data_IF_882185390193
#
_entry.id   IF_882185390193
#
_cell.length_a   1.000
_cell.length_b   1.000
_cell.length_c   1.000
_cell.angle_alpha   90.00
_cell.angle_beta   90.00
_cell.angle_gamma   90.00
#
_symmetry.space_group_name_H-M   'P 1'
#
loop_
_entity.id
_entity.type
_entity.pdbx_description
1 polymer ?
#
# COMPACT_ATOMS: atom_id res chain seq x y z
N UNK A 1 -32.16 -11.04 11.72
CA UNK A 1 -32.68 -10.09 10.86
C UNK A 1 -32.30 -10.46 9.07
N UNK A 2 -33.09 -10.01 8.49
CA UNK A 2 -32.96 -10.76 7.32
C UNK A 2 -31.50 -10.04 6.61
N UNK A 3 -30.82 -10.62 5.89
CA UNK A 3 -29.37 -10.46 5.32
C UNK A 3 -28.93 -11.23 4.06
N UNK A 4 -29.15 -9.92 3.05
CA UNK A 4 -28.68 -10.40 1.70
C UNK A 4 -27.29 -10.33 1.15
N UNK A 5 -26.84 -11.41 0.92
CA UNK A 5 -25.37 -11.29 0.74
C UNK A 5 -25.03 -11.70 -1.00
N UNK A 6 -24.39 -11.44 -1.54
CA UNK A 6 -23.94 -11.61 -2.98
C UNK A 6 -22.21 -12.48 -2.51
N UNK A 7 -22.13 -13.51 -3.24
CA UNK A 7 -20.73 -13.90 -3.17
C UNK A 7 -20.53 -13.73 -4.54
N UNK A 8 -18.86 -13.70 -4.68
CA UNK A 8 -18.49 -14.20 -6.18
C UNK A 8 -17.68 -15.50 -6.11
N UNK A 9 -18.30 -16.59 -6.81
CA UNK A 9 -18.12 -17.97 -6.91
C UNK A 9 -17.02 -18.55 -7.94
N UNK A 10 -16.32 -19.70 -7.67
CA UNK A 10 -15.30 -19.58 -8.81
C UNK A 10 -14.96 -20.88 -8.40
N UNK A 11 -15.41 -21.88 -9.46
CA UNK A 11 -14.14 -23.43 -9.34
C UNK A 11 -13.62 -23.64 -10.25
N UNK A 12 -12.73 -24.47 -9.78
CA UNK A 12 -11.35 -24.57 -11.38
C UNK A 12 -11.69 -25.99 -12.08
N UNK A 13 -12.55 -26.63 -11.09
CA UNK A 13 -12.82 -27.96 -11.51
C UNK A 13 -13.86 -27.94 -12.45
N UNK A 14 -15.10 -27.28 -12.15
CA UNK A 14 -16.31 -27.62 -13.34
C UNK A 14 -16.73 -26.12 -14.03
N UNK A 15 -16.22 -24.86 -13.88
CA UNK A 15 -16.15 -23.59 -14.18
C UNK A 15 -14.60 -22.89 -15.02
N UNK A 16 -15.17 -22.04 -15.90
CA UNK A 16 -13.95 -21.75 -16.93
C UNK A 16 -13.87 -19.99 -16.18
N UNK A 17 -15.51 -19.55 -15.81
CA UNK A 17 -15.17 -18.02 -14.86
C UNK A 17 -16.13 -18.08 -13.83
N UNK A 18 -15.70 -16.81 -13.73
CA UNK A 18 -16.60 -16.58 -11.64
C UNK A 18 -17.66 -16.25 -12.27
N UNK A 19 -19.35 -16.50 -11.43
CA UNK A 19 -19.98 -16.07 -11.41
C UNK A 19 -20.65 -15.16 -9.95
N UNK A 20 -21.94 -14.54 -9.52
CA UNK A 20 -22.39 -14.24 -8.59
C UNK A 20 -23.78 -14.86 -8.04
N UNK A 21 -23.50 -15.42 -6.71
CA UNK A 21 -24.77 -16.30 -6.33
C UNK A 21 -24.91 -15.20 -5.17
N UNK A 22 -26.69 -15.51 -4.90
CA UNK A 22 -27.18 -14.05 -4.21
C UNK A 22 -27.75 -15.29 -2.46
N UNK A 23 -27.80 -15.12 -1.22
CA UNK A 23 -27.89 -15.99 -0.42
C UNK A 23 -28.99 -14.71 0.16
N UNK A 24 -30.02 -15.29 0.99
CA UNK A 24 -30.96 -14.74 1.68
C UNK A 24 -30.53 -15.17 3.45
N UNK A 25 -30.58 -14.95 4.11
CA UNK A 25 -30.02 -15.52 5.67
C UNK A 25 -31.15 -14.73 6.67
N UNK A 26 -31.22 -15.40 7.89
CA UNK A 26 -31.68 -14.77 9.04
C UNK A 26 -30.47 -15.18 9.98
N UNK A 27 -29.86 -14.22 10.46
CA UNK A 27 -28.70 -13.66 10.95
C UNK A 27 -29.11 -12.65 12.85
N UNK A 28 -28.05 -12.90 13.65
CA UNK A 28 -28.27 -12.11 14.36
C UNK A 28 -28.12 -10.76 14.39
N UNK A 29 -28.42 -9.58 15.33
CA UNK A 29 -28.08 -8.16 14.31
C UNK A 29 -26.99 -7.94 15.09
N UNK A 30 -25.98 -8.42 15.75
CA UNK A 30 -24.71 -7.90 15.83
C UNK A 30 -23.83 -9.05 15.10
N UNK A 31 -23.97 -10.12 14.27
CA UNK A 31 -23.51 -10.80 12.84
C UNK A 31 -22.86 -10.24 12.34
N UNK A 32 -21.33 -10.55 12.01
CA UNK A 32 -19.98 -10.13 11.55
C UNK A 32 -20.46 -10.95 9.95
N UNK A 33 -19.82 -10.27 9.11
CA UNK A 33 -19.89 -10.97 7.33
C UNK A 33 -19.55 -12.54 7.30
N UNK A 34 -18.62 -12.81 8.38
CA UNK A 34 -17.77 -14.20 8.69
C UNK A 34 -19.01 -14.83 9.04
N UNK A 35 -19.56 -14.45 10.25
CA UNK A 35 -21.23 -15.82 10.71
C UNK A 35 -21.80 -15.86 9.40
N UNK A 36 -22.17 -14.88 8.75
CA UNK A 36 -22.85 -14.89 7.20
C UNK A 36 -22.56 -15.68 6.47
N UNK A 37 -21.02 -15.83 6.00
CA UNK A 37 -20.51 -16.47 5.72
C UNK A 37 -20.50 -18.04 6.00
N UNK A 38 -19.74 -18.29 7.39
CA UNK A 38 -19.98 -19.41 8.03
C UNK A 38 -21.36 -20.16 7.44
N UNK A 39 -22.79 -19.33 8.15
CA UNK A 39 -24.12 -19.66 7.80
C UNK A 39 -23.85 -20.50 6.34
N UNK A 40 -23.37 -19.55 5.64
CA UNK A 40 -23.94 -20.09 3.93
C UNK A 40 -23.26 -21.29 3.94
N UNK A 41 -22.36 -21.52 4.40
CA UNK A 41 -21.27 -22.70 3.95
C UNK A 41 -21.76 -23.85 4.83
N UNK A 42 -22.30 -23.69 6.12
CA UNK A 42 -22.86 -24.82 6.97
C UNK A 42 -24.20 -25.39 6.76
N UNK A 43 -25.02 -24.19 6.14
CA UNK A 43 -26.45 -24.80 6.13
C UNK A 43 -27.03 -24.77 5.26
N UNK A 44 -26.45 -23.91 3.90
CA UNK A 44 -27.22 -23.69 2.75
C UNK A 44 -26.16 -23.79 1.62
N UNK A 45 -25.14 -24.27 1.52
CA UNK A 45 -24.34 -24.47 0.00
C UNK A 45 -22.55 -25.17 0.79
N UNK A 46 -22.26 -26.09 1.16
CA UNK A 46 -21.22 -26.76 1.73
C UNK A 46 -20.18 -26.29 0.60
N UNK A 47 -20.25 -26.39 -0.59
CA UNK A 47 -19.03 -26.48 -1.86
C UNK A 47 -18.46 -24.77 -1.46
N UNK A 48 -19.26 -23.64 -0.97
CA UNK A 48 -18.32 -22.64 -0.34
C UNK A 48 -16.97 -22.35 0.29
N UNK A 49 -15.69 -22.02 -0.79
CA UNK A 49 -14.74 -22.10 0.01
C UNK A 49 -14.47 -20.13 0.72
N UNK A 50 -13.96 -20.43 1.65
CA UNK A 50 -13.31 -19.25 2.44
C UNK A 50 -12.11 -19.94 3.79
N UNK A 51 -11.29 -18.48 3.77
CA UNK A 51 -10.23 -18.50 5.31
C UNK A 51 -10.73 -17.99 6.12
N UNK A 52 -11.04 -18.74 7.34
CA UNK A 52 -11.08 -18.15 8.24
C UNK A 52 -10.52 -18.92 9.48
N UNK A 53 -10.14 -18.12 10.73
CA UNK A 53 -9.81 -18.67 11.97
C UNK A 53 -10.23 -18.62 13.05
N UNK A 54 -9.24 -17.14 13.80
CA UNK A 54 -9.23 -17.04 15.00
C UNK A 54 -10.79 -16.00 14.86
N UNK A 55 -11.27 -15.66 14.35
CA UNK A 55 -12.59 -15.07 14.71
C UNK A 55 -12.60 -13.61 15.60
N UNK A 56 -11.31 -12.95 16.32
CA UNK A 56 -10.60 -12.14 17.03
C UNK A 56 -9.80 -11.11 16.19
N UNK A 57 -10.20 -11.06 14.79
CA UNK A 57 -9.66 -9.84 14.27
C UNK A 57 -8.08 -9.77 14.74
N UNK A 58 -7.35 -10.84 14.39
CA UNK A 58 -6.07 -11.09 14.73
C UNK A 58 -4.68 -11.82 13.90
N UNK A 59 -5.68 -13.20 13.40
CA UNK A 59 -4.89 -13.95 12.59
C UNK A 59 -4.81 -13.21 11.26
N UNK A 60 -5.46 -12.73 10.57
CA UNK A 60 -5.49 -12.05 8.87
C UNK A 60 -6.13 -12.96 8.40
N UNK A 61 -6.16 -13.97 8.13
CA UNK A 61 -6.80 -15.01 7.06
C UNK A 61 -8.16 -14.61 6.80
N UNK A 62 -8.95 -13.98 6.74
CA UNK A 62 -10.75 -13.36 6.46
C UNK A 62 -10.61 -11.88 5.87
N UNK A 63 -9.45 -11.69 5.09
CA UNK A 63 -9.25 -10.40 4.45
C UNK A 63 -10.23 -10.93 3.14
N UNK A 64 -11.15 -10.13 2.88
CA UNK A 64 -11.85 -10.02 1.44
C UNK A 64 -12.54 -9.05 1.13
N UNK A 65 -12.89 -8.72 -0.14
CA UNK A 65 -13.54 -7.70 -0.44
C UNK A 65 -14.56 -7.45 -0.36
N UNK A 66 -15.55 -6.45 0.28
CA UNK A 66 -16.56 -6.43 0.75
C UNK A 66 -16.97 -4.92 0.25
N UNK A 67 -17.83 -4.53 -0.90
CA UNK A 67 -19.08 -3.59 -1.30
C UNK A 67 -17.94 -2.95 -2.04
N UNK A 68 -16.66 -3.52 -3.11
CA UNK A 68 -15.48 -2.99 -3.28
C UNK A 68 -14.32 -2.83 -2.65
N UNK A 69 -13.96 -3.08 -1.74
CA UNK A 69 -13.40 -2.87 -0.93
C UNK A 69 -12.54 -4.00 0.22
N UNK A 70 -11.21 -3.85 0.64
CA UNK A 70 -10.52 -5.20 1.08
C UNK A 70 -10.86 -4.65 2.98
N UNK A 71 -11.84 -5.60 3.28
CA UNK A 71 -12.25 -5.74 5.11
C UNK A 71 -11.95 -7.22 5.65
N UNK A 72 -11.51 -6.87 6.83
CA UNK A 72 -11.98 -7.92 8.12
C UNK A 72 -12.79 -8.90 8.23
N UNK A 73 -13.28 -9.80 7.28
CA UNK A 73 -15.10 -9.92 7.48
C UNK A 73 -15.40 -10.67 8.65
N UNK A 74 -14.47 -11.12 9.73
CA UNK A 74 -14.14 -10.71 11.19
C UNK A 74 -15.02 -10.23 12.01
N UNK A 75 -14.57 -8.82 12.05
CA UNK A 75 -14.61 -7.83 12.17
C UNK A 75 -16.03 -7.13 11.81
N UNK A 76 -15.81 -6.64 9.93
CA UNK A 76 -17.05 -6.17 9.55
C UNK A 76 -18.37 -6.86 10.33
N UNK A 77 -19.42 -6.18 10.84
CA UNK A 77 -21.08 -6.53 10.88
C UNK A 77 -21.17 -5.81 9.97
N UNK A 78 -22.44 -7.01 9.17
CA UNK A 78 -23.82 -7.15 8.29
C UNK A 78 -24.30 -5.26 8.30
N UNK A 79 -24.74 -5.26 9.60
CA UNK A 79 -25.68 -4.06 10.22
C UNK A 79 -24.52 -2.30 9.83
N UNK A 80 -23.27 -2.46 9.70
CA UNK A 80 -22.22 -1.78 9.00
C UNK A 80 -21.99 -0.90 7.38
N UNK A 81 -22.18 -2.32 6.89
CA UNK A 81 -22.06 -2.04 5.79
C UNK A 81 -23.53 -2.06 4.89
N UNK A 82 -24.71 -2.58 5.37
CA UNK A 82 -25.80 -2.60 5.40
C UNK A 82 -26.65 -2.48 6.07
N UNK A 83 -26.56 -0.95 6.90
CA UNK A 83 -27.75 -0.37 7.47
C UNK A 83 -28.67 -0.88 7.39
N UNK A 84 -29.49 -0.82 5.80
CA UNK A 84 -31.04 -0.55 5.41
C UNK A 84 -31.46 -2.19 5.21
N UNK A 85 -30.35 -2.85 5.18
CA UNK A 85 -30.77 -4.18 4.57
C UNK A 85 -29.92 -4.24 2.95
N UNK A 86 -29.42 -3.72 2.44
CA UNK A 86 -28.91 -3.41 1.19
C UNK A 86 -28.24 -4.92 0.89
N UNK A 87 -27.91 -4.81 -0.12
CA UNK A 87 -27.35 -6.22 -0.86
C UNK A 87 -25.64 -6.18 -0.52
N UNK A 88 -25.37 -7.01 0.09
CA UNK A 88 -23.48 -7.16 0.98
C UNK A 88 -23.09 -8.19 -0.27
N UNK A 89 -22.02 -7.04 -1.16
CA UNK A 89 -21.12 -8.07 -1.95
C UNK A 89 -19.87 -8.12 -1.43
N UNK A 90 -19.55 -9.82 -1.65
CA UNK A 90 -18.16 -10.06 -0.87
C UNK A 90 -17.83 -10.61 -2.15
N UNK A 91 -16.83 -10.54 -2.46
CA UNK A 91 -15.59 -10.79 -3.57
C UNK A 91 -14.51 -11.40 -2.72
N UNK A 92 -13.36 -12.03 -3.55
CA UNK A 92 -11.78 -12.68 -3.43
C UNK A 92 -11.02 -10.98 -3.07
N UNK A 93 -9.99 -11.04 -2.52
CA UNK A 93 -9.16 -10.08 -2.66
C UNK A 93 -8.72 -9.79 -3.73
N UNK A 94 -8.19 -8.56 -4.46
CA UNK A 94 -7.50 -8.19 -5.43
C UNK A 94 -6.24 -8.42 -5.38
N UNK A 95 -5.58 -7.75 -6.61
CA UNK A 95 -4.01 -8.31 -7.03
C UNK A 95 -3.51 -9.66 -6.38
N UNK A 96 -4.37 -10.81 -5.82
CA UNK A 96 -3.91 -11.97 -5.84
C UNK A 96 -4.92 -13.10 -6.91
N UNK A 97 -4.16 -13.45 -7.10
CA UNK A 97 -4.84 -15.22 -8.02
C UNK A 97 -5.72 -15.88 -7.51
N UNK A 98 -6.95 -15.94 -7.89
CA UNK A 98 -8.15 -16.82 -6.95
C UNK A 98 -7.87 -18.18 -7.22
N UNK A 99 -8.32 -18.97 -6.30
CA UNK A 99 -7.76 -20.68 -5.87
C UNK A 99 -9.21 -21.30 -6.20
N UNK A 100 -10.21 -20.99 -5.33
CA UNK A 100 -11.97 -20.82 -5.55
C UNK A 100 -12.05 -20.02 -4.54
N UNK A 101 -13.51 -19.66 -5.34
CA UNK A 101 -14.50 -19.13 -4.05
C UNK A 101 -13.95 -17.57 -3.85
N UNK A 102 -13.76 -17.14 -2.27
CA UNK A 102 -13.49 -16.34 -1.21
C UNK A 102 -11.75 -16.56 -1.35
N UNK A 103 -10.85 -17.66 -1.42
CA UNK A 103 -9.69 -18.09 -1.31
C UNK A 103 -9.06 -17.65 -2.53
N UNK A 104 -7.91 -16.92 -2.36
CA UNK A 104 -7.08 -16.33 -2.92
C UNK A 104 -5.34 -17.02 -3.31
N UNK A 105 -4.84 -17.01 -3.75
CA UNK A 105 -3.34 -17.30 -3.75
C UNK A 105 -2.02 -16.27 -3.31
N UNK A 106 -1.61 -16.42 -1.91
CA UNK A 106 -0.77 -16.02 -0.80
C UNK A 106 0.81 -15.92 -1.36
N UNK A 107 1.10 -16.50 -2.41
CA UNK A 107 2.54 -17.36 -3.08
C UNK A 107 3.39 -15.95 -3.45
N UNK A 108 2.52 -14.59 -3.98
CA UNK A 108 2.93 -13.41 -4.25
C UNK A 108 2.90 -12.43 -3.07
N UNK A 109 2.49 -12.59 -1.88
CA UNK A 109 2.28 -11.73 -0.77
C UNK A 109 3.64 -12.26 -0.12
N UNK A 110 3.73 -14.16 0.09
CA UNK A 110 4.60 -13.95 0.96
C UNK A 110 6.10 -13.89 0.32
N UNK A 111 6.55 -14.36 -0.91
CA UNK A 111 7.55 -14.21 -1.26
C UNK A 111 8.14 -12.23 -1.33
N UNK A 112 7.37 -11.73 -1.87
CA UNK A 112 7.74 -10.24 -1.54
C UNK A 112 8.17 -9.66 -0.11
N UNK A 113 7.17 -10.41 1.09
CA UNK A 113 7.81 -10.45 2.73
C UNK A 113 8.62 -11.01 2.56
N UNK A 114 9.54 -12.14 2.58
CA UNK A 114 10.97 -12.88 2.01
C UNK A 114 11.82 -11.93 1.38
N UNK A 115 10.93 -11.08 0.45
CA UNK A 115 12.05 -10.70 -0.02
C UNK A 115 13.07 -8.84 0.75
N UNK A 116 12.33 -9.03 1.71
CA UNK A 116 12.52 -7.77 2.37
C UNK A 116 13.61 -8.38 3.44
N UNK A 117 14.11 -9.51 3.42
CA UNK A 117 14.93 -10.04 4.53
C UNK A 117 14.23 -10.16 6.25
N UNK A 118 12.69 -10.11 6.83
CA UNK A 118 11.92 -9.53 7.59
C UNK A 118 12.25 -10.57 9.53
N UNK A 119 13.74 -9.94 9.43
CA UNK A 119 14.43 -10.29 10.63
C UNK A 119 15.56 -9.65 10.81
N UNK A 120 15.60 -9.10 11.79
CA UNK A 120 17.04 -8.64 12.79
C UNK A 120 17.92 -9.02 12.11
N UNK A 121 19.03 -8.56 11.38
CA UNK A 121 20.80 -8.85 11.40
C UNK A 121 21.42 -7.90 11.94
N UNK A 122 22.65 -8.49 12.50
CA UNK A 122 23.47 -8.54 13.14
C UNK A 122 25.01 -9.22 12.68
N UNK A 123 26.15 -8.29 13.09
CA UNK A 123 27.38 -8.98 12.42
C UNK A 123 27.85 -10.01 13.78
N UNK A 124 27.12 -10.40 14.35
CA UNK A 124 28.03 -11.22 15.78
C UNK A 124 26.49 -12.04 16.69
N UNK A 125 26.87 -13.12 16.97
CA UNK A 125 25.81 -14.00 17.99
C UNK A 125 25.76 -13.11 19.23
N UNK A 126 24.87 -13.00 19.88
CA UNK A 126 24.48 -12.17 20.97
C UNK A 126 24.60 -13.29 22.14
N UNK A 127 25.44 -12.70 23.46
CA UNK A 127 25.67 -13.42 24.61
C UNK A 127 24.59 -13.65 25.07
N UNK A 128 23.54 -12.48 24.93
CA UNK A 128 22.44 -12.30 26.01
C UNK A 128 21.52 -11.24 25.25
N UNK A 129 20.24 -10.37 25.57
CA UNK A 129 19.32 -9.60 25.05
C UNK A 129 19.93 -8.62 24.22
N UNK A 130 19.70 -7.86 23.46
CA UNK A 130 19.82 -6.63 23.29
C UNK A 130 19.31 -5.69 23.69
N UNK A 131 20.12 -4.56 24.37
CA UNK A 131 19.18 -3.80 25.31
C UNK A 131 19.11 -2.61 23.95
N UNK A 132 17.88 -2.12 24.08
CA UNK A 132 17.18 -1.30 23.75
C UNK A 132 16.23 -0.42 24.50
N UNK A 133 16.36 1.18 24.11
CA UNK A 133 15.72 1.97 25.44
C UNK A 133 14.18 1.80 24.43
N UNK A 134 12.95 2.33 25.43
CA UNK A 134 11.83 2.37 25.02
C UNK A 134 11.87 3.20 24.39
N UNK A 135 12.64 4.56 24.36
CA UNK A 135 12.13 5.54 23.36
C UNK A 135 12.57 5.24 21.51
N UNK A 136 13.67 4.22 21.98
CA UNK A 136 14.35 3.64 20.85
C UNK A 136 13.47 3.25 19.14
N UNK A 137 12.28 2.39 20.46
CA UNK A 137 11.41 1.36 19.86
C UNK A 137 10.05 1.78 20.17
N UNK A 138 9.37 2.60 20.46
CA UNK A 138 7.83 3.20 20.32
C UNK A 138 7.42 3.43 19.15
N UNK A 139 8.51 4.17 18.32
CA UNK A 139 7.74 4.56 16.92
C UNK A 139 7.65 3.43 16.11
N UNK A 140 7.97 2.18 16.53
CA UNK A 140 7.80 0.78 15.94
C UNK A 140 6.30 0.38 16.04
N UNK A 141 5.60 0.31 17.67
CA UNK A 141 4.50 -0.30 17.74
C UNK A 141 3.38 -0.29 16.70
N UNK A 142 3.46 0.86 16.16
CA UNK A 142 2.52 0.73 15.24
C UNK A 142 2.45 -0.38 14.05
N UNK A 143 3.73 0.03 13.33
CA UNK A 143 4.11 -1.05 12.16
C UNK A 143 4.45 -2.10 12.81
N UNK A 144 4.34 -2.95 13.93
CA UNK A 144 4.59 -4.07 14.59
C UNK A 144 3.01 -4.54 14.34
N UNK A 145 1.96 -4.38 14.59
CA UNK A 145 0.54 -4.14 14.70
C UNK A 145 0.36 -4.80 13.20
N UNK A 146 1.00 -4.99 12.22
CA UNK A 146 0.77 -5.68 11.17
C UNK A 146 0.42 -7.08 11.21
N UNK A 147 -0.58 -7.70 11.06
CA UNK A 147 -1.32 -9.16 10.83
C UNK A 147 -0.84 -10.29 9.52
N UNK A 148 -0.35 -9.35 8.74
CA UNK A 148 -0.04 -9.81 7.20
C UNK A 148 -1.54 -10.12 6.75
N UNK A 149 -2.52 -9.97 6.65
CA UNK A 149 -3.73 -10.00 6.55
C UNK A 149 -3.85 -9.58 4.67
N UNK A 150 -3.07 -8.66 4.30
CA UNK A 150 -3.05 -8.67 2.69
C UNK A 150 -3.77 -7.92 2.36
N UNK A 151 -4.63 -6.80 3.19
CA UNK A 151 -5.90 -5.94 2.92
C UNK A 151 -5.05 -4.81 2.03
N UNK A 152 -4.06 -4.59 2.20
CA UNK A 152 -3.41 -3.29 1.92
C UNK A 152 -2.72 -3.71 0.24
N UNK A 153 -2.18 -4.81 -0.01
CA UNK A 153 -1.83 -5.21 -0.91
C UNK A 153 -3.13 -5.59 -2.05
N UNK A 154 -4.41 -5.99 -1.49
CA UNK A 154 -5.53 -6.04 -2.22
C UNK A 154 -5.87 -4.73 -3.26
N UNK A 155 -5.83 -3.51 -2.12
CA UNK A 155 -6.28 -1.99 -3.01
C UNK A 155 -5.15 -1.12 -3.34
N UNK A 156 -3.56 -2.05 -3.38
CA UNK A 156 -2.91 -1.30 -4.24
C UNK A 156 -2.85 -0.88 -5.41
N UNK A 157 -3.22 0.39 -6.14
CA UNK A 157 -3.30 0.90 -7.21
C UNK A 157 -1.65 0.51 -8.20
N UNK A 158 -0.82 0.64 -7.51
CA UNK A 158 0.19 0.45 -8.49
C UNK A 158 0.86 -0.91 -8.94
N UNK A 159 0.04 -1.92 -7.89
CA UNK A 159 0.22 -3.51 -7.92
C UNK A 159 -0.75 -3.87 -9.16
N UNK A 160 -1.96 -3.27 -9.31
CA UNK A 160 -2.67 -3.52 -10.52
C UNK A 160 -1.62 -3.38 -11.62
N UNK A 161 -0.80 -2.27 -11.85
CA UNK A 161 -0.15 -1.71 -13.25
C UNK A 161 0.77 -2.85 -12.91
N UNK A 162 1.74 -3.09 -12.01
CA UNK A 162 3.17 -3.61 -11.77
C UNK A 162 3.47 -4.06 -10.83
N UNK A 163 2.87 -5.71 -11.21
CA UNK A 163 3.02 -7.05 -10.36
C UNK A 163 4.75 -6.96 -9.55
N UNK A 164 5.57 -6.15 -9.74
CA UNK A 164 6.71 -6.24 -9.36
C UNK A 164 7.01 -5.53 -8.61
N UNK A 165 6.69 -4.79 -8.51
CA UNK A 165 6.91 -3.55 -7.24
C UNK A 165 6.49 -4.43 -5.81
N UNK A 166 7.37 -4.53 -5.03
CA UNK A 166 7.16 -5.19 -3.32
C UNK A 166 6.31 -4.55 -2.66
N UNK A 167 5.26 -4.14 -3.04
CA UNK A 167 3.93 -3.19 -2.67
C UNK A 167 4.08 -3.02 -0.91
N UNK A 168 2.92 -2.57 -0.40
CA UNK A 168 3.04 -1.92 1.14
C UNK A 168 3.01 -2.94 2.19
N UNK A 169 2.99 -3.86 2.08
CA UNK A 169 2.72 -5.08 3.18
C UNK A 169 4.42 -5.57 3.41
N UNK A 170 4.69 -5.76 2.76
CA UNK A 170 6.68 -5.79 2.22
C UNK A 170 7.00 -4.70 2.79
N UNK A 171 7.43 -3.53 2.52
CA UNK A 171 7.51 -2.41 2.59
C UNK A 171 7.40 -1.88 4.10
N UNK A 172 6.59 -2.13 4.29
CA UNK A 172 5.89 -1.45 6.05
C UNK A 172 6.90 -2.90 6.60
N UNK A 173 6.69 -4.05 6.79
CA UNK A 173 7.51 -4.90 7.37
C UNK A 173 9.32 -4.39 6.84
N UNK A 174 9.72 -3.58 5.88
CA UNK A 174 11.06 -3.55 5.76
C UNK A 174 11.06 -2.33 6.66
N UNK A 175 10.26 -1.65 6.47
CA UNK A 175 10.40 -0.28 7.64
C UNK A 175 10.61 -1.00 9.00
N UNK A 176 10.22 -1.66 9.71
CA UNK A 176 10.13 -2.15 11.16
C UNK A 176 11.84 -2.47 11.79
N UNK A 177 12.62 -3.23 10.51
CA UNK A 177 13.92 -3.55 10.29
C UNK A 177 14.95 -2.31 10.20
N UNK A 178 14.47 -1.61 9.27
CA UNK A 178 15.15 -0.30 8.60
C UNK A 178 15.13 0.66 10.14
N UNK A 179 14.30 0.79 11.06
CA UNK A 179 14.24 1.36 11.99
C UNK A 179 14.24 0.93 13.22
N UNK A 180 15.03 -0.24 13.73
CA UNK A 180 15.05 -0.99 14.41
C UNK A 180 16.91 -0.32 15.29
N UNK A 181 16.63 -0.43 16.04
CA UNK A 181 18.46 0.05 16.78
C UNK A 181 18.76 -1.06 16.65
N UNK A 182 18.41 -2.40 17.31
CA UNK A 182 19.00 -3.18 17.21
C UNK A 182 19.61 -4.39 15.33
N UNK A 183 18.97 -3.76 14.40
CA UNK A 183 19.56 -3.93 12.77
C UNK A 183 20.87 -3.53 12.81
N UNK A 184 21.81 -3.97 12.34
CA UNK A 184 23.30 -3.38 11.70
C UNK A 184 22.91 -2.81 10.11
N UNK A 185 21.76 -4.02 9.58
CA UNK A 185 22.23 -4.18 8.02
C UNK A 185 21.16 -2.74 7.78
N UNK A 186 20.59 -1.61 8.25
CA UNK A 186 20.24 -0.27 8.11
C UNK A 186 20.54 -0.34 6.58
N UNK A 187 22.06 0.32 6.18
CA UNK A 187 22.39 1.04 5.27
C UNK A 187 21.72 -0.20 3.84
N UNK A 188 22.46 -1.11 3.93
CA UNK A 188 22.40 -2.54 3.06
C UNK A 188 20.92 -2.66 2.93
N UNK A 189 19.73 -2.32 3.81
CA UNK A 189 18.31 -2.51 3.02
C UNK A 189 18.06 -1.72 2.22
N UNK A 190 18.03 -0.38 2.96
CA UNK A 190 18.12 1.18 1.93
C UNK A 190 18.68 0.64 0.52
N UNK A 191 19.98 0.54 0.42
CA UNK A 191 20.54 0.54 -1.16
C UNK A 191 19.50 -0.27 -2.09
N UNK A 192 19.29 -1.45 -1.44
CA UNK A 192 18.36 -2.22 -2.14
C UNK A 192 16.63 -2.07 -2.27
N UNK A 193 16.37 -1.49 -1.36
CA UNK A 193 14.92 -0.74 -1.35
C UNK A 193 14.87 0.15 -2.38
N UNK A 194 16.14 1.36 -2.37
CA UNK A 194 15.96 2.53 -3.37
C UNK A 194 16.20 2.03 -4.70
N UNK A 195 16.89 0.95 -5.33
CA UNK A 195 16.63 0.25 -6.42
C UNK A 195 14.95 0.30 -6.99
N UNK A 196 15.00 -0.38 -8.38
CA UNK A 196 12.89 -0.49 -9.01
C UNK A 196 12.41 -1.56 -8.37
N UNK A 197 11.21 -1.27 -8.33
CA UNK A 197 10.59 -2.12 -7.54
C UNK A 197 10.24 -1.84 -6.04
N UNK A 198 11.38 -1.11 -5.42
CA UNK A 198 11.43 -0.16 -4.06
C UNK A 198 10.35 0.43 -3.63
N UNK A 199 10.61 1.82 -2.81
CA UNK A 199 10.17 2.76 -2.05
C UNK A 199 9.55 3.48 -3.14
N UNK A 200 10.40 3.73 -4.34
CA UNK A 200 9.70 5.21 -5.07
C UNK A 200 8.48 4.55 -5.99
N UNK A 201 8.26 3.38 -6.12
CA UNK A 201 7.28 2.68 -6.78
C UNK A 201 5.96 2.88 -6.53
N UNK A 202 6.11 3.66 -5.33
CA UNK A 202 4.65 3.79 -4.76
C UNK A 202 3.89 5.31 -4.82
N UNK A 203 3.20 5.16 -5.31
CA UNK A 203 2.47 6.94 -6.20
C UNK A 203 1.86 7.53 -5.21
N UNK A 204 1.53 6.82 -3.57
CA UNK A 204 0.66 7.64 -2.50
C UNK A 204 -0.88 7.48 -2.97
N UNK A 205 -1.35 6.63 -3.09
CA UNK A 205 -2.79 6.49 -3.05
C UNK A 205 -3.59 6.64 -2.13
N UNK A 206 -3.04 6.38 -1.23
CA UNK A 206 -3.50 6.59 0.43
C UNK A 206 -4.47 4.95 0.43
N UNK A 207 -4.55 4.08 -0.72
CA UNK A 207 -5.19 2.68 -0.41
C UNK A 207 -5.05 2.25 0.54
N UNK A 208 -3.77 1.52 0.84
CA UNK A 208 -3.34 0.64 1.77
C UNK A 208 -3.46 1.23 3.36
N UNK A 209 -3.74 2.70 3.79
CA UNK A 209 -3.70 3.21 5.01
C UNK A 209 -5.25 2.65 5.15
N UNK A 210 -6.63 3.26 4.17
CA UNK A 210 -7.45 3.47 4.89
C UNK A 210 -7.91 2.41 4.72
N UNK A 211 -7.79 0.99 4.55
CA UNK A 211 -8.19 -0.26 4.23
C UNK A 211 -7.64 -0.95 5.50
N UNK A 212 -6.56 -0.75 6.20
CA UNK A 212 -5.45 -1.52 7.24
C UNK A 212 -6.55 -1.18 8.18
N UNK A 213 -6.75 -2.60 8.82
CA UNK A 213 -7.63 -3.10 10.01
C UNK A 213 -6.61 -2.83 11.41
N UNK A 214 -5.51 -2.78 11.26
CA UNK A 214 -4.82 -2.49 12.30
C UNK A 214 -3.85 -1.28 12.51
N UNK A 215 -4.32 -0.17 11.75
CA UNK A 215 -3.55 1.44 11.65
C UNK A 215 -2.42 1.59 11.33
N UNK A 216 -1.60 0.60 10.88
CA UNK A 216 -0.69 0.14 10.67
C UNK A 216 0.15 1.21 9.77
N UNK A 217 -0.70 2.26 8.36
CA UNK A 217 -0.36 3.36 7.75
C UNK A 217 0.91 2.87 6.99
N UNK A 218 0.70 1.66 5.85
CA UNK A 218 2.26 1.30 5.21
C UNK A 218 2.58 2.39 4.41
N UNK A 219 1.88 3.07 3.80
CA UNK A 219 2.42 4.39 3.05
C UNK A 219 3.14 5.44 3.73
N UNK A 220 2.80 6.23 4.68
CA UNK A 220 4.06 6.88 5.98
C UNK A 220 4.90 6.20 6.68
N UNK A 221 5.07 4.39 6.03
CA UNK A 221 6.16 3.86 6.56
C UNK A 221 7.18 3.64 5.25
N UNK A 222 6.52 3.77 4.72
CA UNK A 222 6.99 3.80 2.52
C UNK A 222 8.26 5.39 2.50
N UNK A 223 7.27 6.25 3.01
CA UNK A 223 7.82 7.79 2.79
C UNK A 223 8.72 7.96 4.26
N UNK A 224 8.49 7.27 4.90
CA UNK A 224 10.03 7.78 6.10
C UNK A 224 11.21 6.84 5.30
N UNK A 225 10.95 5.66 4.64
CA UNK A 225 12.30 4.61 4.40
C UNK A 225 12.52 5.87 2.69
N UNK A 226 11.86 6.67 2.20
CA UNK A 226 12.40 7.50 1.30
C UNK A 226 13.26 8.11 2.16
N UNK A 227 12.86 9.13 3.20
CA UNK A 227 13.88 10.35 3.58
C UNK A 227 15.14 9.59 4.35
N UNK A 228 14.80 8.19 4.96
CA UNK A 228 16.14 7.25 5.34
C UNK A 228 16.75 7.09 4.58
N UNK A 229 16.88 6.97 3.46
CA UNK A 229 17.67 6.86 2.00
C UNK A 229 18.03 8.16 1.67
N UNK A 230 17.71 9.09 1.60
CA UNK A 230 18.24 10.37 1.39
C UNK A 230 19.25 10.67 2.17
N UNK A 231 18.66 10.57 3.90
CA UNK A 231 19.67 11.15 4.70
C UNK A 231 20.90 9.90 4.50
N UNK A 232 20.57 8.77 4.13
CA UNK A 232 22.44 7.67 4.25
C UNK A 232 22.75 7.67 2.30
N UNK A 233 22.73 8.94 2.14
CA UNK A 233 22.91 10.03 1.10
C UNK A 233 22.68 8.84 -0.26
N UNK A 234 21.48 8.60 -0.43
CA UNK A 234 20.95 7.26 -1.90
C UNK A 234 20.63 8.60 -2.35
N UNK A 235 20.79 9.03 -3.36
CA UNK A 235 20.34 10.70 -4.25
C UNK A 235 20.41 10.57 -5.39
N UNK A 236 21.41 9.15 -6.21
CA UNK A 236 20.96 9.04 -7.70
C UNK A 236 20.13 8.45 -7.83
N UNK A 237 19.14 8.26 -7.29
CA UNK A 237 17.58 7.85 -8.26
C UNK A 237 16.67 9.11 -8.77
N UNK A 238 15.88 8.36 -9.70
CA UNK A 238 14.53 8.93 -10.36
C UNK A 238 13.78 9.62 -9.35
N UNK A 239 13.89 8.67 -8.16
CA UNK A 239 12.66 9.28 -7.12
C UNK A 239 13.18 10.37 -6.51
N UNK A 240 14.59 10.49 -6.01
CA UNK A 240 15.41 11.77 -4.93
C UNK A 240 15.21 12.79 -6.33
N UNK A 241 15.57 12.59 -7.53
CA UNK A 241 15.57 14.06 -8.62
C UNK A 241 14.24 14.33 -8.74
N UNK A 242 12.89 13.28 -8.41
CA UNK A 242 11.89 13.92 -8.62
C UNK A 242 11.46 14.86 -7.52
N UNK A 243 11.78 14.44 -6.43
CA UNK A 243 11.72 14.92 -4.81
C UNK A 243 12.15 16.49 -4.63
N UNK A 244 13.50 16.71 -5.62
CA UNK A 244 14.06 17.61 -5.80
C UNK A 244 13.49 18.95 -6.71
N UNK A 245 13.38 18.25 -7.94
CA UNK A 245 12.59 18.91 -8.81
C UNK A 245 11.24 19.93 -8.26
N UNK A 246 10.60 18.49 -7.76
CA UNK A 246 9.51 19.25 -6.94
C UNK A 246 9.40 20.54 -5.91
N UNK A 247 10.74 20.00 -5.16
CA UNK A 247 10.87 21.05 -4.16
C UNK A 247 11.08 22.34 -4.47
N UNK A 248 12.50 22.26 -5.74
CA UNK A 248 12.85 23.71 -5.96
C UNK A 248 11.95 24.02 -7.05
N UNK A 249 11.19 23.62 -7.57
CA UNK A 249 9.63 24.32 -8.05
C UNK A 249 8.97 25.02 -7.61
N UNK A 250 8.57 24.40 -6.06
CA UNK A 250 8.02 25.23 -5.38
C UNK A 250 8.72 26.10 -4.57
N UNK A 251 10.11 26.45 -4.33
CA UNK A 251 10.06 27.02 -4.12
C UNK A 251 10.69 28.54 -4.67
N UNK A 252 10.72 27.92 -6.07
CA UNK A 252 11.36 28.74 -7.51
C UNK A 252 9.96 29.71 -7.68
N UNK A 253 9.06 28.88 -7.31
CA UNK A 253 7.78 29.51 -8.45
C UNK A 253 6.41 29.50 -7.64
N UNK A 254 6.20 29.18 -6.83
CA UNK A 254 5.06 28.82 -5.44
C UNK A 254 4.38 28.01 -6.42
N UNK A 255 4.55 27.26 -7.52
CA UNK A 255 3.92 26.07 -7.85
C UNK A 255 4.68 24.80 -8.57
N UNK A 256 4.34 23.68 -8.90
CA UNK A 256 4.35 22.71 -9.51
C UNK A 256 4.62 23.07 -10.77
N UNK A 257 6.07 23.04 -12.21
CA UNK A 257 6.24 23.21 -13.25
C UNK A 257 6.18 21.10 -13.65
N UNK A 258 5.27 20.98 -13.89
CA UNK A 258 5.01 19.61 -14.39
C UNK A 258 6.32 19.12 -15.39
N UNK A 259 6.07 20.00 -16.43
CA UNK A 259 7.07 19.82 -18.08
C UNK A 259 8.22 19.56 -17.24
N UNK A 260 9.18 20.37 -16.69
CA UNK A 260 10.49 20.23 -15.81
C UNK A 260 10.20 19.44 -14.86
N UNK A 261 9.49 18.84 -13.97
CA UNK A 261 9.40 18.40 -12.93
C UNK A 261 9.78 16.46 -14.01
N UNK A 262 9.22 16.46 -15.22
CA UNK A 262 8.48 14.81 -15.89
C UNK A 262 10.41 14.77 -16.37
N UNK A 263 10.61 15.57 -17.09
CA UNK A 263 12.52 15.89 -17.51
C UNK A 263 13.48 15.72 -15.99
N UNK A 264 13.59 16.26 -15.09
CA UNK A 264 14.16 16.49 -14.32
C UNK A 264 14.08 15.10 -13.51
N UNK A 265 12.74 14.46 -13.31
CA UNK A 265 13.05 13.44 -12.62
C UNK A 265 13.28 12.06 -13.08
N UNK A 266 13.25 12.26 -14.72
CA UNK A 266 13.94 10.86 -15.97
C UNK A 266 15.44 11.33 -15.41
N UNK A 267 16.21 12.56 -16.08
CA UNK A 267 17.56 12.61 -15.87
C UNK A 267 17.88 13.22 -16.91
N UNK A 268 18.45 14.18 -17.61
CA UNK A 268 18.96 14.94 -19.05
C UNK A 268 19.69 13.93 -19.17
N UNK A 269 20.47 13.22 -18.82
CA UNK A 269 21.03 12.23 -19.52
C UNK A 269 21.01 10.85 -19.88
N UNK A 270 19.71 10.80 -19.11
CA UNK A 270 19.09 9.42 -19.47
C UNK A 270 18.14 9.47 -20.99
N UNK A 271 18.98 9.17 -22.16
CA UNK A 271 17.95 9.35 -23.66
C UNK A 271 17.34 7.93 -23.59
N UNK A 272 17.05 7.05 -23.13
CA UNK A 272 16.36 5.99 -23.41
C UNK A 272 15.19 6.27 -22.99
N UNK A 273 15.04 7.01 -21.53
CA UNK A 273 13.80 7.40 -20.68
C UNK A 273 13.27 8.91 -21.26
N UNK A 274 14.18 9.05 -21.75
CA UNK A 274 13.69 10.57 -22.39
C UNK A 274 12.89 10.23 -24.10
N UNK A 275 13.43 9.43 -24.39
CA UNK A 275 12.65 8.71 -25.68
C UNK A 275 11.19 8.16 -25.15
N UNK A 276 11.19 7.60 -23.89
CA UNK A 276 9.80 6.94 -23.44
C UNK A 276 8.46 7.98 -23.15
N UNK A 277 9.77 9.05 -22.23
CA UNK A 277 8.76 10.38 -22.09
C UNK A 277 8.42 11.13 -23.20
N UNK A 278 9.06 11.15 -24.45
CA UNK A 278 8.44 11.70 -25.50
C UNK A 278 7.07 11.03 -26.36
N UNK A 279 7.06 9.63 -26.66
CA UNK A 279 6.38 9.32 -26.91
C UNK A 279 4.96 9.58 -25.88
N UNK A 280 4.86 9.56 -24.35
CA UNK A 280 3.94 9.60 -23.75
C UNK A 280 3.38 11.11 -24.09
N UNK A 281 4.20 12.03 -24.33
CA UNK A 281 4.26 13.73 -24.64
C UNK A 281 3.47 14.01 -25.73
N UNK A 282 3.83 12.98 -26.69
CA UNK A 282 3.08 12.93 -28.20
C UNK A 282 1.96 12.64 -28.18
N UNK A 283 1.41 11.46 -27.14
CA UNK A 283 0.34 10.90 -26.74
C UNK A 283 -0.42 12.28 -25.74
N UNK A 284 -0.21 12.65 -24.53
CA UNK A 284 -0.67 13.49 -24.45
C UNK A 284 -1.52 14.96 -25.61
N UNK A 285 -0.07 15.34 -26.10
CA UNK A 285 -0.66 16.42 -26.95
C UNK A 285 -1.77 16.09 -27.90
N UNK A 286 -2.06 14.72 -28.48
CA UNK A 286 -2.78 14.52 -29.25
C UNK A 286 -4.26 14.14 -29.03
N UNK A 287 -4.46 14.52 -27.31
CA UNK A 287 -5.52 14.23 -26.48
C UNK A 287 -5.55 15.80 -25.91
N UNK A 288 -5.18 16.76 -26.31
CA UNK A 288 -5.21 18.48 -25.40
C UNK A 288 -4.85 18.39 -24.20
N UNK A 289 -4.06 17.14 -23.35
CA UNK A 289 -3.45 17.25 -22.00
C UNK A 289 -1.95 17.22 -22.44
N UNK A 290 -1.50 18.13 -22.03
CA UNK A 290 0.07 18.26 -22.49
C UNK A 290 -0.05 19.86 -21.60
N UNK A 291 0.59 19.87 -20.64
CA UNK A 291 1.09 20.55 -19.22
C UNK A 291 1.22 21.76 -20.17
N UNK A 292 0.97 23.32 -20.36
CA UNK A 292 1.63 24.59 -20.63
C UNK A 292 2.50 24.81 -20.42
N UNK A 293 3.80 25.08 -21.42
CA UNK A 293 5.07 24.62 -21.32
C UNK A 293 5.31 26.65 -20.81
N UNK A 294 4.54 27.29 -19.93
CA UNK A 294 4.71 28.73 -18.84
C UNK A 294 3.42 28.16 -18.18
N UNK A 295 3.59 27.70 -16.75
CA UNK A 295 2.39 27.70 -16.10
C UNK A 295 1.59 28.82 -15.27
N UNK A 296 0.32 28.98 -15.09
CA UNK A 296 -0.02 29.56 -14.66
C UNK A 296 0.77 30.22 -13.62
N UNK A 297 0.79 31.31 -13.08
CA UNK A 297 1.54 31.46 -11.55
C UNK A 297 0.26 31.91 -10.49
N UNK A 298 -0.26 31.13 -10.05
CA UNK A 298 -0.88 31.63 -8.80
C UNK A 298 -1.36 32.70 -7.93
N UNK A 299 -2.35 33.74 -7.94
CA UNK A 299 -2.43 34.73 -7.01
C UNK A 299 -1.70 34.88 -6.06
N UNK A 300 -1.21 34.00 -5.32
CA UNK A 300 -0.39 34.19 -4.02
C UNK A 300 0.59 33.55 -4.15
N UNK A 301 1.20 33.26 -5.22
CA UNK A 301 1.89 31.86 -5.23
C UNK A 301 3.39 32.59 -4.52
N UNK A 302 3.89 34.10 -4.32
CA UNK A 302 4.57 34.78 -3.24
C UNK A 302 4.38 34.38 -2.13
N UNK A 303 3.26 34.00 -1.82
CA UNK A 303 3.12 33.80 0.08
C UNK A 303 3.34 32.21 0.28
N UNK A 304 3.44 31.39 -0.67
CA UNK A 304 4.23 30.13 -0.33
C UNK A 304 5.68 29.87 -0.77
N UNK A 305 6.58 31.08 -1.53
CA UNK A 305 7.61 31.03 -2.14
C UNK A 305 8.33 31.70 -0.23
N UNK A 306 7.72 32.81 0.49
CA UNK A 306 7.87 33.38 1.39
C UNK A 306 8.05 32.04 2.26
N UNK A 307 6.93 31.48 2.34
CA UNK A 307 6.98 30.32 3.08
C UNK A 307 8.18 29.42 3.52
N UNK A 308 8.23 29.10 2.19
CA UNK A 308 9.26 28.21 1.79
C UNK A 308 11.04 28.68 2.24
N UNK A 309 11.39 30.14 1.85
CA UNK A 309 12.14 30.55 2.71
C UNK A 309 12.32 30.93 3.98
N UNK A 310 11.33 30.48 4.72
CA UNK A 310 11.55 30.65 6.48
C UNK A 310 11.61 29.30 6.89
N UNK A 311 10.88 28.37 6.79
CA UNK A 311 11.66 26.81 6.79
C UNK A 311 12.69 26.62 6.47
N UNK A 312 13.41 27.03 5.40
CA UNK A 312 14.79 27.09 5.03
C UNK A 312 15.99 27.77 6.19
N UNK A 313 15.38 28.55 6.50
CA UNK A 313 15.94 29.41 8.04
C UNK A 313 16.00 28.98 9.45
N UNK A 314 14.87 28.08 9.08
CA UNK A 314 14.79 27.42 10.27
C UNK A 314 15.71 26.46 10.43
N UNK A 315 15.40 25.55 9.13
CA UNK A 315 16.66 24.37 9.04
C UNK A 315 17.75 24.31 9.38
N UNK A 316 18.54 26.05 9.40
CA UNK A 316 19.85 26.16 9.29
C UNK A 316 20.51 26.28 10.81
N UNK A 317 19.16 26.82 11.35
CA UNK A 317 19.24 27.85 12.72
C UNK A 317 19.14 26.08 13.73
N UNK A 318 18.66 24.77 13.38
CA UNK A 318 19.00 23.64 14.22
C UNK A 318 20.15 23.62 13.72
#
# INVERSE_FOLDING_TARGET
MEAQIKVKRFNPENESESFYQDYSLDVAEDSTILDGLIKIREEIDGTLALRCSCRASICGSCSMKVNGSAKLVCKTRIKEVSPNGELVTVEPMGNFPVIKDLVTDMDLFWSKVKSVDPYVKTNFEPEAEHIASNESMTHLLGVMNCIMCGACVSECTALEVDPTFTGPAALAKAYRFVADPRDEEKKSRLGKLNENSGVWDCTRCLACVEVCPKDVAPMERIVKMRDLAIEEGYTNTSGFRHTESFNDSIKKHGRLDETRLALESTGLLNISGLIDLAVIGIKSLFKGKIPPPLPHKPKEADKVTSIAKRLDSQEKEE
#
